data_IF_540736788651
#
_entry.id   IF_540736788651
#
_cell.length_a   1.000
_cell.length_b   1.000
_cell.length_c   1.000
_cell.angle_alpha   90.00
_cell.angle_beta   90.00
_cell.angle_gamma   90.00
#
_symmetry.space_group_name_H-M   'P 1'
#
loop_
_entity.id
_entity.type
_entity.pdbx_description
1 polymer ?
#
# COMPACT_ATOMS: atom_id res chain seq x y z
N UNK A 1 -16.29 -13.45 10.85
CA UNK A 1 -15.29 -13.85 9.93
C UNK A 1 -15.34 -12.09 9.31
N UNK A 2 -14.09 -11.50 8.54
CA UNK A 2 -13.99 -10.55 7.51
C UNK A 2 -13.26 -9.44 8.19
N UNK A 3 -11.87 -9.34 8.26
CA UNK A 3 -11.26 -7.88 8.13
C UNK A 3 -9.34 -8.08 8.11
N UNK A 4 -8.51 -7.42 7.85
CA UNK A 4 -9.13 -6.28 6.43
C UNK A 4 -8.16 -6.40 5.18
N UNK A 5 -8.43 -6.90 3.95
CA UNK A 5 -8.57 -5.33 3.31
C UNK A 5 -6.89 -4.35 3.15
N UNK A 6 -7.01 -4.01 1.67
CA UNK A 6 -5.89 -3.77 0.92
C UNK A 6 -4.07 -3.84 1.03
N UNK A 7 -4.29 -5.60 -0.06
CA UNK A 7 -3.06 -5.40 -0.72
C UNK A 7 -2.93 -4.51 -1.52
N UNK A 8 -2.10 -3.19 -1.88
CA UNK A 8 -1.95 -2.38 -2.85
C UNK A 8 -0.75 -3.12 -3.77
N UNK A 9 -1.51 -3.68 -5.31
CA UNK A 9 -0.51 -4.20 -6.17
C UNK A 9 0.22 -2.81 -6.87
N UNK A 10 1.14 -3.64 -7.01
CA UNK A 10 2.15 -2.19 -8.52
C UNK A 10 2.82 -2.38 -9.11
N UNK A 11 2.76 -1.65 -10.37
CA UNK A 11 3.30 -1.76 -11.55
C UNK A 11 4.33 -1.43 -12.43
N UNK A 12 5.39 -2.13 -12.32
CA UNK A 12 6.66 -1.24 -13.09
C UNK A 12 7.98 -2.01 -13.37
N UNK A 13 8.93 -1.64 -13.73
CA UNK A 13 10.42 -2.59 -13.65
C UNK A 13 10.48 -2.78 -12.59
N UNK A 14 11.03 -4.14 -12.53
CA UNK A 14 11.49 -4.68 -10.94
C UNK A 14 12.21 -4.18 -10.42
N UNK A 15 12.30 -3.28 -9.38
CA UNK A 15 13.11 -3.07 -8.32
C UNK A 15 14.16 -4.03 -7.90
N UNK A 16 15.64 -3.79 -8.48
CA UNK A 16 16.62 -4.50 -8.37
C UNK A 16 17.19 -5.65 -7.32
N UNK A 17 16.62 -4.76 -5.76
CA UNK A 17 15.88 -5.45 -4.92
C UNK A 17 15.20 -6.61 -4.72
N UNK A 18 15.60 -7.20 -5.27
CA UNK A 18 15.43 -9.27 -5.04
C UNK A 18 15.86 -9.76 -3.86
N UNK A 19 15.26 -10.38 -3.05
CA UNK A 19 15.08 -11.12 -1.98
C UNK A 19 16.26 -10.27 -0.74
N UNK A 20 15.76 -8.97 -0.20
CA UNK A 20 16.42 -9.10 1.52
C UNK A 20 15.45 -9.81 2.25
N UNK A 21 16.24 -10.49 2.68
CA UNK A 21 16.02 -11.19 4.52
C UNK A 21 15.30 -10.10 5.44
N UNK A 22 14.22 -10.32 5.42
CA UNK A 22 13.34 -9.09 6.20
C UNK A 22 13.72 -9.31 7.56
N UNK A 23 14.33 -8.26 8.25
CA UNK A 23 14.41 -7.42 9.19
C UNK A 23 13.40 -6.93 10.08
N UNK A 24 12.92 -7.06 11.41
CA UNK A 24 11.77 -6.67 12.38
C UNK A 24 11.23 -4.88 11.46
N UNK A 25 10.36 -4.57 10.83
CA UNK A 25 9.98 -3.12 10.52
C UNK A 25 10.19 -2.46 11.56
N UNK A 26 11.10 -1.01 11.05
CA UNK A 26 11.74 -0.31 11.54
C UNK A 26 10.45 0.95 12.24
N UNK A 27 11.04 1.25 13.38
CA UNK A 27 9.68 2.45 13.54
C UNK A 27 10.16 3.76 13.37
N UNK A 28 8.83 4.55 12.87
CA UNK A 28 9.44 5.65 12.64
C UNK A 28 8.56 7.27 13.16
N UNK A 29 8.97 7.31 13.85
CA UNK A 29 7.77 9.07 14.76
C UNK A 29 7.22 9.64 13.78
N UNK A 30 6.00 9.68 14.09
CA UNK A 30 5.08 10.30 13.18
C UNK A 30 5.97 12.18 13.01
N UNK A 31 6.52 12.84 13.94
CA UNK A 31 7.45 14.36 13.42
C UNK A 31 8.01 13.94 11.84
N UNK A 32 8.44 12.92 11.71
CA UNK A 32 9.56 12.33 10.70
C UNK A 32 8.90 12.26 9.49
N UNK A 33 7.61 12.14 9.53
CA UNK A 33 6.65 12.77 8.26
C UNK A 33 6.04 14.12 8.30
N UNK A 34 6.74 14.52 7.04
CA UNK A 34 5.95 15.38 6.05
C UNK A 34 4.63 14.96 6.00
N UNK A 35 3.43 15.67 6.12
CA UNK A 35 1.99 15.29 6.27
C UNK A 35 1.94 15.95 4.52
N UNK A 36 0.97 15.60 3.61
CA UNK A 36 0.34 16.13 2.77
C UNK A 36 -1.08 15.78 2.66
N UNK A 37 -1.26 15.86 1.22
CA UNK A 37 -3.08 15.72 1.16
C UNK A 37 -3.33 14.08 1.33
N UNK A 38 -4.88 13.94 2.06
CA UNK A 38 -5.38 12.81 2.27
C UNK A 38 -5.45 12.18 0.31
N UNK A 39 -5.10 10.76 0.40
CA UNK A 39 -5.20 10.47 -1.09
C UNK A 39 -6.19 9.05 -1.61
N UNK A 40 -6.55 8.37 -0.63
CA UNK A 40 -7.73 7.43 0.01
C UNK A 40 -7.79 7.48 1.18
N UNK A 41 -9.37 6.71 1.40
CA UNK A 41 -9.48 6.59 2.75
C UNK A 41 -10.02 5.13 2.49
N UNK A 42 -10.19 4.07 3.57
CA UNK A 42 -10.98 2.93 4.33
C UNK A 42 -12.15 2.87 5.20
N UNK A 43 -12.58 2.22 5.92
CA UNK A 43 -13.37 1.91 6.60
C UNK A 43 -12.42 2.36 8.01
N UNK A 44 -11.38 1.57 8.37
CA UNK A 44 -10.51 2.01 9.50
C UNK A 44 -9.47 2.91 9.98
N UNK A 45 -9.10 3.14 8.54
CA UNK A 45 -7.68 4.13 7.91
C UNK A 45 -7.83 5.04 6.96
N UNK A 46 -7.39 6.24 7.02
CA UNK A 46 -7.07 7.17 6.44
C UNK A 46 -5.34 6.68 5.45
N UNK A 47 -5.09 6.91 4.26
CA UNK A 47 -4.22 7.36 3.56
C UNK A 47 -3.73 8.29 3.05
N UNK A 48 -2.55 8.78 3.54
CA UNK A 48 -1.91 10.21 3.61
C UNK A 48 -0.85 10.50 2.32
N UNK A 49 -0.95 11.14 1.10
CA UNK A 49 0.99 11.87 1.21
C UNK A 49 1.57 11.98 2.11
N UNK A 50 3.11 11.80 1.22
CA UNK A 50 3.91 12.79 1.96
C UNK A 50 5.47 12.63 2.07
N UNK A 51 6.17 13.60 2.69
CA UNK A 51 7.44 12.80 2.50
C UNK A 51 8.38 12.14 3.63
N UNK A 52 9.47 11.54 3.62
CA UNK A 52 10.21 10.52 4.54
C UNK A 52 11.70 11.47 4.03
N UNK A 53 12.56 12.46 4.69
CA UNK A 53 13.43 12.86 4.05
C UNK A 53 12.78 13.39 2.62
N UNK A 54 13.37 13.22 1.81
CA UNK A 54 13.91 13.68 0.41
C UNK A 54 12.42 12.52 -0.32
N UNK A 55 12.54 11.39 0.25
CA UNK A 55 11.61 10.70 -0.25
C UNK A 55 10.00 10.32 -0.61
N UNK A 56 9.46 10.18 -1.62
CA UNK A 56 7.91 10.47 -1.29
C UNK A 56 7.35 9.30 -1.41
N UNK A 57 6.55 9.30 -0.14
CA UNK A 57 5.65 8.25 0.66
C UNK A 57 4.01 8.48 0.65
N UNK A 58 3.34 6.94 0.75
CA UNK A 58 2.09 7.12 1.66
C UNK A 58 2.20 6.37 2.62
N UNK A 59 1.58 6.83 3.52
CA UNK A 59 1.10 6.20 4.65
C UNK A 59 0.07 6.37 5.40
N UNK A 60 -0.30 4.80 5.80
CA UNK A 60 -1.80 4.37 6.38
C UNK A 60 -2.07 4.54 7.84
N UNK A 61 -2.92 5.48 8.55
CA UNK A 61 -3.17 5.66 9.97
C UNK A 61 -4.37 5.54 10.27
N UNK A 62 -3.89 5.37 11.64
CA UNK A 62 -6.18 4.64 12.48
C UNK A 62 -6.98 6.20 12.57
N UNK A 63 -8.10 6.16 12.07
CA UNK A 63 -9.01 7.32 12.11
C UNK A 63 -9.12 7.71 13.36
N UNK A 64 -9.06 8.56 13.48
CA UNK A 64 -9.59 9.51 15.14
C UNK A 64 -10.68 9.77 15.12
N UNK A 65 -12.08 9.36 14.28
CA UNK A 65 -13.19 10.02 14.40
C UNK A 65 -14.13 8.70 15.74
N UNK A 66 -14.56 9.87 16.65
CA UNK A 66 -15.76 9.03 17.83
C UNK A 66 -16.84 8.66 16.63
N UNK A 67 -17.46 7.13 17.53
CA UNK A 67 -18.17 6.38 17.10
C UNK A 67 -18.38 5.77 15.85
N UNK A 68 -17.60 6.20 14.51
CA UNK A 68 -17.36 4.95 13.60
C UNK A 68 -16.27 3.69 14.07
N UNK A 69 -15.74 3.41 15.06
CA UNK A 69 -14.51 2.50 15.13
C UNK A 69 -15.04 1.60 16.42
N UNK A 70 -14.57 0.18 15.79
CA UNK A 70 -14.38 -0.95 17.03
C UNK A 70 -13.43 0.28 18.03
N UNK A 71 -13.02 -0.29 19.19
CA UNK A 71 -12.31 0.21 20.00
C UNK A 71 -10.90 0.18 19.42
N UNK A 72 -10.06 1.83 19.42
CA UNK A 72 -9.03 1.95 19.34
C UNK A 72 -7.96 1.23 18.93
N UNK A 73 -7.54 0.26 19.89
CA UNK A 73 -6.87 -0.94 20.22
C UNK A 73 -6.89 -2.10 19.02
N UNK A 74 -7.95 -2.37 19.00
CA UNK A 74 -8.60 -3.60 17.74
C UNK A 74 -8.07 -3.10 16.81
N UNK A 75 -8.88 -1.52 16.10
CA UNK A 75 -8.05 -1.06 14.74
C UNK A 75 -6.76 -0.60 14.82
N UNK A 76 -5.88 -0.26 15.60
CA UNK A 76 -4.55 0.24 15.50
C UNK A 76 -3.91 -1.76 15.56
N UNK A 77 -4.05 -2.75 16.32
CA UNK A 77 -3.92 -4.09 15.99
C UNK A 77 -3.66 -4.54 14.26
N UNK A 78 -5.01 -4.16 13.56
CA UNK A 78 -5.49 -4.51 12.70
C UNK A 78 -4.39 -4.01 11.84
N UNK A 79 -4.70 -2.85 11.96
CA UNK A 79 -3.41 -2.26 10.83
C UNK A 79 -1.85 -2.54 11.11
N UNK A 80 -1.74 -3.08 12.06
CA UNK A 80 -0.23 -3.67 12.59
C UNK A 80 -0.13 -4.91 11.95
N UNK A 81 -1.25 -5.87 11.91
CA UNK A 81 -0.81 -7.11 10.82
C UNK A 81 -0.91 -6.81 9.63
N UNK A 82 -1.85 -5.86 9.46
CA UNK A 82 -1.84 -5.69 7.86
C UNK A 82 -0.16 -5.30 7.65
N UNK A 83 0.25 -4.23 8.11
CA UNK A 83 1.64 -4.17 7.75
C UNK A 83 2.24 -4.84 7.72
N UNK A 84 2.74 -6.36 8.78
CA UNK A 84 3.45 -7.28 8.80
C UNK A 84 2.91 -8.33 7.89
N UNK A 85 1.66 -8.73 7.25
CA UNK A 85 1.43 -9.38 6.41
C UNK A 85 1.70 -8.42 4.86
N UNK A 86 1.68 -7.57 4.35
CA UNK A 86 2.49 -6.62 3.59
C UNK A 86 3.83 -7.00 3.35
N UNK A 87 4.64 -7.00 5.06
CA UNK A 87 6.19 -7.20 5.15
C UNK A 87 6.75 -8.53 4.78
N UNK A 88 5.42 -9.56 4.45
CA UNK A 88 5.97 -10.41 4.57
C UNK A 88 6.14 -10.80 3.21
N UNK A 89 5.23 -10.38 2.01
CA UNK A 89 4.57 -10.37 0.74
C UNK A 89 5.87 -9.64 0.31
N UNK A 90 6.74 -9.88 -0.15
CA UNK A 90 8.16 -9.82 -0.62
C UNK A 90 7.63 -9.74 -2.30
N UNK A 91 7.81 -9.19 -2.93
CA UNK A 91 7.83 -8.96 -4.27
C UNK A 91 7.30 -7.88 -4.96
N UNK A 92 8.26 -7.63 -6.73
CA UNK A 92 7.91 -6.27 -7.30
C UNK A 92 6.75 -5.56 -7.27
N UNK A 93 5.84 -6.81 -7.40
CA UNK A 93 4.26 -6.10 -8.22
C UNK A 93 3.82 -5.89 -6.93
N UNK A 94 4.24 -6.21 -5.53
CA UNK A 94 3.44 -5.61 -4.11
C UNK A 94 3.92 -4.44 -3.25
N UNK A 95 2.84 -3.71 -2.53
CA UNK A 95 3.58 -2.39 -2.34
C UNK A 95 4.63 -2.40 -1.11
N UNK A 96 5.56 -1.97 -1.02
CA UNK A 96 6.60 -1.79 0.48
C UNK A 96 6.14 -1.18 1.19
N UNK A 97 6.40 -2.16 2.41
CA UNK A 97 6.63 -1.77 3.25
C UNK A 97 7.57 -1.12 3.88
N UNK A 98 7.52 0.63 4.43
CA UNK A 98 8.79 0.86 4.86
C UNK A 98 8.94 1.27 6.32
N UNK A 99 8.31 0.98 7.25
CA UNK A 99 8.21 0.61 8.33
C UNK A 99 6.75 1.68 9.16
N UNK A 100 6.88 0.95 10.56
CA UNK A 100 5.64 1.44 11.30
C UNK A 100 5.37 2.71 12.21
N UNK A 101 4.51 3.42 11.88
CA UNK A 101 4.21 4.51 12.55
C UNK A 101 3.87 4.75 14.35
N UNK A 102 4.65 5.27 14.74
CA UNK A 102 4.98 4.80 16.29
C UNK A 102 5.46 6.01 16.75
N UNK A 103 4.23 6.31 17.66
CA UNK A 103 4.51 7.78 18.92
C UNK A 103 4.36 7.08 20.11
N UNK A 104 5.08 7.42 21.54
CA UNK A 104 4.94 6.83 22.70
C UNK A 104 5.35 4.94 22.52
N UNK A 105 5.87 4.21 21.78
CA UNK A 105 5.71 3.36 21.84
C UNK A 105 4.25 2.79 20.85
N UNK A 106 2.83 3.29 20.88
CA UNK A 106 1.72 3.00 20.56
C UNK A 106 2.38 3.35 18.77
N UNK A 107 1.71 2.02 17.92
CA UNK A 107 1.58 1.80 16.94
C UNK A 107 0.25 2.75 16.03
N UNK A 108 0.39 3.42 14.97
CA UNK A 108 -0.48 4.21 14.56
C UNK A 108 -0.90 4.00 13.41
N UNK A 109 -0.10 3.71 12.53
CA UNK A 109 -0.09 3.13 11.22
C UNK A 109 1.55 2.41 10.91
N UNK A 110 1.36 2.69 9.14
CA UNK A 110 2.72 2.46 8.56
C UNK A 110 2.91 2.86 7.57
N UNK A 111 3.94 3.25 7.02
CA UNK A 111 4.60 4.13 5.65
C UNK A 111 4.49 2.96 4.98
N UNK A 112 4.59 3.44 3.65
CA UNK A 112 5.12 2.52 2.10
C UNK A 112 5.09 3.05 1.28
N UNK A 113 5.50 2.69 0.26
CA UNK A 113 6.36 3.73 -0.63
C UNK A 113 4.84 4.65 -1.43
N UNK A 114 5.10 5.70 -2.37
CA UNK A 114 4.19 5.84 -3.06
C UNK A 114 4.11 5.66 -4.10
N UNK A 115 2.92 5.08 -4.49
CA UNK A 115 2.01 4.64 -6.03
C UNK A 115 1.48 5.90 -6.81
N UNK A 116 1.29 5.71 -8.03
CA UNK A 116 0.40 6.43 -8.91
C UNK A 116 -0.53 6.27 -8.72
N UNK A 117 -1.56 6.95 -9.78
CA UNK A 117 -2.82 5.85 -10.05
C UNK A 117 -3.20 5.13 -9.99
N UNK A 118 -5.04 4.43 -9.53
CA UNK A 118 -4.77 3.68 -9.16
C UNK A 118 -5.96 3.29 -10.77
N UNK A 119 -5.70 1.73 -11.45
CA UNK A 119 -6.73 1.03 -12.85
C UNK A 119 -8.03 1.86 -12.55
N UNK A 120 -8.56 1.87 -11.43
CA UNK A 120 -9.74 2.69 -11.65
C UNK A 120 -9.83 4.36 -11.69
N UNK A 121 -8.95 4.75 -11.45
CA UNK A 121 -8.73 5.99 -11.26
C UNK A 121 -8.04 6.39 -13.29
N UNK A 122 -7.17 5.23 -13.52
CA UNK A 122 -6.73 5.81 -15.11
C UNK A 122 -7.83 5.17 -15.86
N UNK A 123 -8.98 4.11 -15.09
CA UNK A 123 -10.20 4.21 -15.92
C UNK A 123 -11.25 5.21 -16.19
N UNK A 124 -11.44 5.63 -15.21
CA UNK A 124 -12.33 6.94 -14.99
C UNK A 124 -11.76 8.02 -15.68
N UNK A 125 -10.52 8.33 -15.93
CA UNK A 125 -9.58 9.23 -16.46
C UNK A 125 -9.70 8.66 -18.43
N UNK A 126 -9.79 7.67 -18.60
CA UNK A 126 -9.75 7.76 -20.06
C UNK A 126 -8.45 7.21 -20.49
N UNK A 127 -7.70 7.05 -19.29
CA UNK A 127 -5.80 7.19 -19.63
C UNK A 127 -5.57 5.39 -19.84
N UNK A 128 -6.60 4.41 -20.03
CA UNK A 128 -6.25 2.94 -20.28
C UNK A 128 -6.64 2.70 -21.37
N UNK A 129 -5.22 2.54 -21.96
CA UNK A 129 -5.29 2.53 -23.07
C UNK A 129 -4.76 0.52 -23.31
N UNK A 130 -5.39 -0.41 -24.24
CA UNK A 130 -5.21 -1.90 -24.05
C UNK A 130 -3.88 -2.65 -24.01
N UNK A 131 -2.86 -1.50 -24.63
CA UNK A 131 -1.58 -2.09 -24.05
C UNK A 131 -1.23 -1.70 -22.41
N UNK A 132 -1.42 -0.67 -21.94
CA UNK A 132 -1.11 -0.49 -20.41
C UNK A 132 -2.45 -1.33 -19.24
N UNK A 133 -3.34 -2.08 -19.85
CA UNK A 133 -4.45 -2.80 -19.59
C UNK A 133 -3.69 -4.46 -19.36
N UNK A 134 -3.43 -4.81 -20.41
CA UNK A 134 -2.82 -5.54 -20.69
C UNK A 134 -1.54 -6.49 -19.59
N UNK A 135 -0.75 -5.12 -19.70
CA UNK A 135 0.70 -5.01 -18.66
C UNK A 135 0.37 -5.09 -17.41
N UNK A 136 -0.66 -4.24 -16.99
CA UNK A 136 -1.16 -4.38 -15.27
C UNK A 136 -1.66 -5.26 -15.25
N UNK A 137 -2.34 -6.35 -15.94
CA UNK A 137 -3.18 -7.69 -15.74
C UNK A 137 -1.95 -8.63 -15.64
N UNK A 138 -1.11 -8.64 -16.56
CA UNK A 138 -0.10 -9.82 -15.91
C UNK A 138 0.80 -9.79 -14.80
N UNK A 139 1.25 -8.50 -14.83
CA UNK A 139 1.73 -8.16 -13.35
C UNK A 139 0.75 -8.50 -12.17
N UNK A 140 -0.33 -8.59 -12.06
CA UNK A 140 -1.64 -8.50 -10.97
C UNK A 140 -1.55 -10.16 -10.79
N UNK A 141 -1.31 -10.94 -11.97
CA UNK A 141 -1.45 -12.45 -11.78
C UNK A 141 -0.32 -12.54 -11.33
N UNK A 142 0.85 -12.23 -11.69
CA UNK A 142 2.72 -12.79 -11.03
C UNK A 142 2.02 -12.33 -9.95
N UNK A 143 1.89 -11.30 -8.90
CA UNK A 143 1.43 -11.04 -7.71
C UNK A 143 0.53 -11.66 -7.06
N UNK A 144 -0.43 -12.37 -7.75
CA UNK A 144 -1.33 -13.10 -6.93
C UNK A 144 -0.96 -14.56 -6.67
N UNK A 145 -0.46 -14.39 -7.68
CA UNK A 145 0.68 -15.94 -7.90
C UNK A 145 1.83 -15.85 -6.96
N UNK A 146 2.37 -15.13 -6.48
CA UNK A 146 3.05 -14.88 -5.31
C UNK A 146 2.17 -15.11 -4.01
N UNK A 147 1.73 -14.45 -3.31
CA UNK A 147 0.58 -14.32 -2.68
C UNK A 147 -0.17 -15.91 -2.22
N UNK A 148 -0.23 -16.31 -3.15
CA UNK A 148 -1.02 -17.58 -3.29
C UNK A 148 0.19 -18.88 -3.14
N UNK A 149 1.29 -18.76 -3.26
CA UNK A 149 2.47 -19.92 -3.46
C UNK A 149 2.70 -19.59 -1.64
N UNK A 150 2.38 -18.04 -1.07
CA UNK A 150 2.61 -18.63 0.39
C UNK A 150 1.30 -19.12 1.76
N UNK A 151 0.44 -19.30 0.54
CA UNK A 151 -1.09 -20.26 1.15
C UNK A 151 -1.75 -19.04 2.26
N UNK A 152 -1.42 -17.88 1.31
CA UNK A 152 -2.53 -16.52 1.53
C UNK A 152 -3.52 -15.88 0.79
N UNK A 153 -4.99 -15.76 1.07
CA UNK A 153 -5.74 -15.70 0.01
C UNK A 153 -5.78 -13.43 0.33
N UNK A 154 -5.94 -12.92 -1.05
CA UNK A 154 -5.71 -11.35 -1.30
C UNK A 154 -7.06 -11.11 -0.58
N UNK A 155 -8.23 -11.39 -1.05
CA UNK A 155 -9.69 -11.49 -0.14
C UNK A 155 -10.28 -9.83 -0.84
N UNK A 156 -9.88 -9.24 -1.36
CA UNK A 156 -10.15 -7.56 -1.71
C UNK A 156 -9.47 -7.10 -2.96
N UNK A 157 -9.63 -7.97 -4.16
CA UNK A 157 -8.74 -7.97 -5.28
C UNK A 157 -9.69 -6.95 -6.14
N UNK A 158 -9.92 -5.83 -6.46
CA UNK A 158 -10.17 -4.73 -7.21
C UNK A 158 -9.51 -3.84 -7.62
N UNK A 159 -9.85 -2.98 -8.79
CA UNK A 159 -9.25 -1.87 -9.84
C UNK A 159 -8.67 -0.91 -8.92
N UNK A 160 -9.44 -0.34 -7.90
CA UNK A 160 -9.00 0.61 -6.72
C UNK A 160 -7.77 -0.01 -5.80
N UNK A 161 -6.85 -1.34 -5.88
CA UNK A 161 -6.23 -1.53 -5.12
C UNK A 161 -5.11 -1.90 -6.10
N UNK A 162 -5.41 -1.47 -6.73
CA UNK A 162 -4.19 -2.33 -8.51
C UNK A 162 -3.78 -0.45 -8.68
N UNK A 163 -2.61 0.12 -8.04
CA UNK A 163 -1.98 1.20 -8.71
C UNK A 163 -0.59 1.08 -9.52
N UNK A 164 -0.52 2.12 -10.46
CA UNK A 164 0.67 1.77 -11.44
C UNK A 164 2.28 2.27 -9.98
N UNK A 165 3.03 1.84 -10.61
CA UNK A 165 4.17 2.45 -9.88
C UNK A 165 4.27 4.27 -10.30
N UNK A 166 4.80 5.13 -9.42
CA UNK A 166 5.45 6.46 -9.91
C UNK A 166 6.55 6.13 -11.02
N UNK A 167 6.39 6.17 -11.80
CA UNK A 167 6.91 6.44 -13.06
C UNK A 167 7.47 7.59 -13.65
N UNK A 168 7.88 8.72 -14.05
CA UNK A 168 8.11 9.47 -15.02
C UNK A 168 7.50 8.96 -16.78
N UNK A 169 6.42 9.64 -16.96
CA UNK A 169 5.76 9.61 -17.69
C UNK A 169 5.44 7.95 -19.06
N UNK A 170 4.70 7.52 -19.01
CA UNK A 170 4.13 6.73 -19.59
C UNK A 170 3.98 7.05 -20.75
N UNK A 171 4.44 7.04 -22.14
CA UNK A 171 4.11 7.82 -23.32
C UNK A 171 2.51 7.21 -23.53
N UNK A 172 1.84 8.47 -23.30
CA UNK A 172 0.27 8.43 -24.06
C UNK A 172 0.60 8.19 -25.44
N UNK A 173 0.28 7.50 -26.06
CA UNK A 173 0.16 7.01 -27.39
C UNK A 173 -1.86 7.36 -27.46
#
# INVERSE_FOLDING_TARGET
MGRPRVLSYTFGPASRNAEKTKTKLRRIKAAKLQFAQEIGHGGLATVHGGHLGTKAIAFKVVRSQPGLLADPETDRRALHEEAMMLHRLSHPQIVEVIGLVSEQGIVNGFVMERLGESLEQASSRGHLCWQRLEKAFGQIVEAVAHIHRLLIAHTDLKPANACFKRYGHFPVA
#
